data_IF_966412245266
#
_entry.id   IF_966412245266
#
_cell.length_a   1.000
_cell.length_b   1.000
_cell.length_c   1.000
_cell.angle_alpha   90.00
_cell.angle_beta   90.00
_cell.angle_gamma   90.00
#
_symmetry.space_group_name_H-M   'P 1'
#
loop_
_entity.id
_entity.type
_entity.pdbx_description
1 polymer ?
#
# COMPACT_ATOMS: atom_id res chain seq x y z
N UNK A 1 -37.65 -8.08 -19.03
CA UNK A 1 -35.64 -7.74 -19.14
C UNK A 1 -35.78 -7.01 -20.34
N UNK A 2 -36.49 -7.24 -21.64
CA UNK A 2 -35.83 -6.21 -22.78
C UNK A 2 -36.48 -4.79 -22.37
N UNK A 3 -37.79 -4.47 -21.70
CA UNK A 3 -38.16 -3.30 -21.83
C UNK A 3 -37.31 -2.46 -20.72
N UNK A 4 -36.45 -3.01 -19.58
CA UNK A 4 -35.52 -2.52 -18.32
C UNK A 4 -34.19 -2.20 -19.40
N UNK A 5 -33.86 -3.02 -20.58
CA UNK A 5 -32.82 -2.36 -21.07
C UNK A 5 -32.73 -1.73 -21.70
N UNK A 6 -33.78 -1.18 -22.61
CA UNK A 6 -34.12 0.08 -23.25
C UNK A 6 -34.79 0.97 -22.46
N UNK A 7 -34.75 1.28 -21.53
CA UNK A 7 -34.72 2.44 -20.50
C UNK A 7 -33.77 2.92 -20.05
N UNK A 8 -32.65 2.08 -20.09
CA UNK A 8 -31.03 2.54 -20.11
C UNK A 8 -30.77 2.96 -21.14
N UNK A 9 -31.08 3.16 -22.21
CA UNK A 9 -30.37 3.62 -23.57
C UNK A 9 -30.28 5.01 -23.96
N UNK A 10 -30.98 5.82 -23.03
CA UNK A 10 -31.41 7.32 -23.33
C UNK A 10 -31.35 8.07 -22.58
N UNK A 11 -29.29 8.17 -21.87
CA UNK A 11 -29.44 9.28 -21.09
C UNK A 11 -28.10 10.32 -21.99
N UNK A 12 -28.13 11.62 -22.14
CA UNK A 12 -26.92 11.64 -23.20
C UNK A 12 -25.61 12.15 -22.09
N UNK A 13 -24.49 12.19 -22.37
CA UNK A 13 -23.13 13.05 -21.45
C UNK A 13 -23.70 13.23 -19.97
N UNK A 14 -24.25 12.51 -19.12
CA UNK A 14 -23.63 13.21 -17.65
C UNK A 14 -22.28 12.66 -17.54
N UNK A 15 -21.57 13.51 -17.15
CA UNK A 15 -20.38 13.95 -16.56
C UNK A 15 -20.08 13.01 -15.16
N UNK A 16 -20.21 11.33 -15.31
CA UNK A 16 -20.31 11.04 -13.93
C UNK A 16 -19.44 11.01 -12.89
N UNK A 17 -20.08 11.53 -12.23
CA UNK A 17 -19.59 12.09 -10.76
C UNK A 17 -18.65 11.21 -9.90
N UNK A 18 -18.02 11.23 -9.15
CA UNK A 18 -17.08 10.06 -8.39
C UNK A 18 -18.32 9.30 -7.80
N UNK A 19 -17.70 8.17 -7.57
CA UNK A 19 -18.38 7.05 -7.05
C UNK A 19 -17.94 7.12 -5.87
N UNK A 20 -18.49 7.80 -4.79
CA UNK A 20 -17.97 8.04 -3.47
C UNK A 20 -18.03 6.47 -2.51
N UNK A 21 -19.50 5.88 -2.96
CA UNK A 21 -19.82 4.77 -1.80
C UNK A 21 -19.00 3.64 -2.51
N UNK A 22 -18.24 3.45 -3.97
CA UNK A 22 -17.33 2.47 -4.23
C UNK A 22 -16.02 2.94 -3.88
N UNK A 23 -15.75 4.15 -3.91
CA UNK A 23 -14.26 4.20 -3.66
C UNK A 23 -14.19 3.92 -1.75
N UNK A 24 -14.95 4.07 -0.91
CA UNK A 24 -14.82 3.62 0.31
C UNK A 24 -15.09 2.34 0.65
N UNK A 25 -16.01 1.42 -0.04
CA UNK A 25 -16.45 0.17 -0.07
C UNK A 25 -15.19 -0.15 -0.53
N UNK A 26 -14.29 0.10 -1.41
CA UNK A 26 -13.19 -0.56 -1.82
C UNK A 26 -11.59 -0.13 -0.82
N UNK A 27 -11.93 1.02 -0.08
CA UNK A 27 -10.68 1.52 0.95
C UNK A 27 -11.32 0.89 2.15
N UNK A 28 -12.33 0.42 2.67
CA UNK A 28 -12.80 -0.42 3.51
C UNK A 28 -12.47 -1.93 3.18
N UNK A 29 -12.15 -2.42 2.01
CA UNK A 29 -11.84 -3.78 1.95
C UNK A 29 -10.55 -3.36 1.96
N UNK A 30 -9.65 -2.82 1.79
CA UNK A 30 -8.30 -2.49 1.64
C UNK A 30 -7.82 -2.70 3.02
N UNK A 31 -8.69 -1.89 4.20
CA UNK A 31 -8.12 -1.88 5.66
C UNK A 31 -8.22 -3.42 5.87
N UNK A 32 -9.28 -3.95 5.51
CA UNK A 32 -9.53 -5.23 6.02
C UNK A 32 -8.56 -6.32 5.41
N UNK A 33 -7.74 -5.99 4.18
CA UNK A 33 -7.09 -6.45 3.23
C UNK A 33 -5.10 -6.48 4.41
N UNK A 34 -5.30 -5.17 4.65
CA UNK A 34 -3.81 -5.41 5.23
C UNK A 34 -3.86 -5.11 6.65
N UNK A 35 -4.93 -5.10 7.27
CA UNK A 35 -5.25 -5.51 8.83
C UNK A 35 -4.79 -6.59 9.18
N UNK A 36 -5.14 -7.52 7.90
CA UNK A 36 -5.02 -9.17 7.85
C UNK A 36 -3.37 -9.18 7.62
N UNK A 37 -2.49 -8.46 6.61
CA UNK A 37 -1.58 -8.58 6.87
C UNK A 37 -0.19 -8.42 7.57
N UNK A 38 -0.65 -7.75 8.14
CA UNK A 38 -0.31 -6.77 9.20
C UNK A 38 -0.27 -7.54 10.79
N UNK A 39 -1.22 -8.49 10.69
CA UNK A 39 -1.15 -9.54 11.98
C UNK A 39 -0.03 -10.37 11.50
N UNK A 40 0.44 -11.01 10.43
CA UNK A 40 1.42 -11.82 10.48
C UNK A 40 3.08 -11.66 10.88
N UNK A 41 3.39 -10.25 10.68
CA UNK A 41 4.65 -9.65 11.20
C UNK A 41 4.36 -9.46 12.89
N UNK A 42 2.87 -9.07 13.61
CA UNK A 42 2.91 -8.93 14.85
C UNK A 42 3.05 -10.37 15.14
N UNK A 43 2.64 -11.53 14.57
CA UNK A 43 2.54 -13.02 15.23
C UNK A 43 3.84 -13.43 15.06
N UNK A 44 5.08 -12.92 14.76
CA UNK A 44 6.13 -13.45 15.01
C UNK A 44 6.90 -13.91 16.09
N UNK A 45 6.70 -12.96 17.52
CA UNK A 45 7.25 -13.29 18.77
C UNK A 45 6.39 -14.97 19.12
N UNK A 46 5.20 -14.90 19.36
CA UNK A 46 4.62 -16.24 19.43
C UNK A 46 4.82 -17.08 18.62
N UNK A 47 5.35 -17.51 17.65
CA UNK A 47 6.02 -18.37 16.60
C UNK A 47 6.89 -18.60 17.15
N UNK A 48 7.75 -17.72 17.26
CA UNK A 48 9.22 -18.05 18.00
C UNK A 48 9.01 -18.67 19.07
N UNK A 49 8.66 -18.19 19.90
CA UNK A 49 7.96 -18.51 20.92
C UNK A 49 7.63 -20.49 21.08
N UNK A 50 6.73 -20.41 20.32
CA UNK A 50 5.68 -21.96 20.09
C UNK A 50 6.44 -22.78 19.48
N UNK A 51 7.25 -22.64 18.32
CA UNK A 51 8.01 -23.55 17.89
C UNK A 51 9.29 -23.51 17.70
N UNK A 52 10.14 -22.45 18.39
CA UNK A 52 11.72 -22.50 18.90
C UNK A 52 12.09 -21.55 17.61
N UNK A 53 11.25 -21.37 16.55
CA UNK A 53 12.23 -20.57 15.78
C UNK A 53 13.13 -19.60 16.03
N UNK A 54 14.53 -19.58 14.49
CA UNK A 54 15.58 -18.87 14.65
C UNK A 54 14.76 -17.63 14.17
N UNK A 55 15.61 -16.33 14.40
CA UNK A 55 15.26 -15.29 13.46
C UNK A 55 15.61 -15.12 11.72
N UNK A 56 16.22 -16.01 11.30
CA UNK A 56 16.57 -16.47 9.99
C UNK A 56 14.99 -16.93 9.69
N UNK A 57 14.38 -18.16 10.06
CA UNK A 57 13.25 -18.34 9.85
C UNK A 57 12.41 -17.21 10.11
N UNK A 58 12.27 -16.41 10.72
CA UNK A 58 11.15 -15.54 11.18
C UNK A 58 11.21 -14.87 9.74
N UNK A 59 12.76 -14.24 8.81
CA UNK A 59 12.96 -13.63 7.95
C UNK A 59 12.86 -14.17 6.62
N UNK A 60 12.65 -15.47 6.70
CA UNK A 60 12.10 -16.47 5.41
C UNK A 60 10.72 -16.20 5.78
N UNK A 61 9.82 -16.39 6.54
CA UNK A 61 8.35 -16.40 6.62
C UNK A 61 8.10 -14.82 5.95
N UNK A 62 8.51 -13.78 6.04
CA UNK A 62 8.70 -12.77 5.99
C UNK A 62 8.87 -12.43 4.33
N UNK A 63 10.49 -13.36 4.21
CA UNK A 63 10.38 -12.93 2.57
C UNK A 63 9.53 -13.53 1.66
N UNK A 64 9.12 -14.91 2.03
CA UNK A 64 8.21 -15.61 1.05
C UNK A 64 6.86 -14.91 1.15
N UNK A 65 6.39 -14.25 2.13
CA UNK A 65 4.87 -13.60 2.02
C UNK A 65 5.42 -12.15 1.02
N UNK A 66 6.38 -11.62 1.30
CA UNK A 66 6.66 -10.23 0.40
C UNK A 66 6.60 -11.11 -0.98
N UNK A 67 7.74 -11.69 -1.20
CA UNK A 67 7.93 -12.12 -2.69
C UNK A 67 6.54 -12.52 -2.95
N UNK A 68 5.54 -13.39 -2.82
CA UNK A 68 4.78 -13.85 -3.24
C UNK A 68 3.76 -12.77 -3.67
N UNK A 69 3.31 -11.80 -2.65
CA UNK A 69 2.58 -10.46 -2.26
C UNK A 69 3.07 -9.22 -3.70
N UNK A 70 4.55 -9.75 -3.96
CA UNK A 70 5.05 -8.08 -4.79
C UNK A 70 5.23 -8.85 -6.32
N UNK A 71 6.18 -9.93 -6.86
CA UNK A 71 6.45 -10.17 -7.32
C UNK A 71 5.41 -10.28 -8.77
N UNK A 72 4.33 -11.34 -8.59
CA UNK A 72 3.02 -11.18 -9.25
C UNK A 72 2.27 -10.30 -9.35
N UNK A 73 2.13 -9.09 -9.00
CA UNK A 73 1.53 -8.06 -8.95
C UNK A 73 1.82 -7.05 -9.93
N UNK A 74 3.03 -7.23 -10.74
CA UNK A 74 3.04 -6.67 -12.16
C UNK A 74 2.13 -7.53 -13.82
N UNK A 75 2.48 -8.61 -13.03
CA UNK A 75 1.82 -9.68 -14.15
C UNK A 75 0.15 -9.90 -13.74
N UNK A 76 -0.40 -9.58 -12.82
CA UNK A 76 -1.88 -9.58 -12.82
C UNK A 76 -2.20 -8.37 -13.46
N UNK A 77 -1.93 -7.24 -12.94
CA UNK A 77 -1.73 -6.05 -13.52
C UNK A 77 -2.00 -6.03 -15.25
N UNK A 78 -1.05 -6.60 -15.53
CA UNK A 78 -0.85 -6.66 -17.14
C UNK A 78 -1.87 -7.81 -17.86
N UNK A 79 -2.16 -8.63 -17.04
CA UNK A 79 -3.11 -9.42 -17.78
C UNK A 79 -4.53 -8.62 -17.06
N UNK A 80 -4.98 -8.62 -16.79
CA UNK A 80 -6.15 -7.53 -16.06
C UNK A 80 -6.27 -6.61 -17.17
N UNK A 81 -5.09 -5.61 -17.12
CA UNK A 81 -5.26 -4.95 -18.63
C UNK A 81 -5.80 -4.98 -19.84
N UNK A 82 -5.38 -6.24 -20.06
CA UNK A 82 -6.20 -6.82 -21.19
C UNK A 82 -7.63 -8.07 -21.54
N UNK A 83 -7.84 -7.95 -20.32
CA UNK A 83 -8.59 -9.15 -19.93
C UNK A 83 -9.29 -8.69 -18.32
N UNK A 84 -9.95 -7.45 -18.53
CA UNK A 84 -10.49 -6.88 -17.45
C UNK A 84 -11.85 -8.10 -16.25
N UNK A 85 -11.20 -8.90 -15.47
CA UNK A 85 -12.13 -10.45 -14.48
C UNK A 85 -12.93 -9.23 -13.35
N UNK A 86 -13.35 -8.58 -13.19
CA UNK A 86 -14.30 -8.05 -12.49
C UNK A 86 -14.63 -8.53 -10.95
N UNK A 87 -14.61 -9.89 -10.75
CA UNK A 87 -14.54 -10.63 -9.47
C UNK A 87 -13.27 -11.08 -9.26
N UNK A 88 -11.93 -10.92 -9.85
CA UNK A 88 -10.45 -10.96 -9.35
C UNK A 88 -10.37 -10.67 -7.87
N UNK A 89 -10.97 -9.45 -7.57
CA UNK A 89 -10.80 -8.93 -5.81
C UNK A 89 -11.48 -10.13 -4.89
N UNK A 90 -12.56 -10.37 -5.48
CA UNK A 90 -13.49 -11.15 -4.73
C UNK A 90 -12.48 -12.82 -4.44
N UNK A 91 -12.30 -13.31 -5.37
CA UNK A 91 -11.41 -14.48 -5.85
C UNK A 91 -9.83 -14.54 -4.99
N UNK A 92 -9.36 -13.21 -5.15
CA UNK A 92 -7.98 -12.96 -4.03
C UNK A 92 -7.54 -12.75 -2.77
N UNK A 93 -9.14 -12.36 -1.96
CA UNK A 93 -9.65 -12.68 -0.85
C UNK A 93 -9.72 -13.93 -0.52
N UNK A 94 -10.43 -14.62 -1.24
CA UNK A 94 -10.56 -16.06 -0.72
C UNK A 94 -9.38 -16.99 -0.70
N UNK A 95 -8.11 -16.82 -1.16
CA UNK A 95 -7.04 -16.80 -1.38
C UNK A 95 -6.48 -16.21 0.03
N UNK A 96 -6.57 -15.23 0.60
CA UNK A 96 -6.60 -14.49 2.06
C UNK A 96 -7.12 -15.46 2.69
N UNK A 97 -8.77 -15.42 2.60
CA UNK A 97 -9.02 -16.35 3.77
C UNK A 97 -8.78 -18.15 3.87
N UNK A 98 -8.28 -18.38 3.08
CA UNK A 98 -7.81 -19.63 2.97
C UNK A 98 -6.20 -19.68 3.68
N UNK A 99 -5.33 -18.86 3.35
CA UNK A 99 -4.22 -19.16 4.06
C UNK A 99 -4.67 -18.73 5.51
N UNK A 100 -5.30 -17.54 5.97
CA UNK A 100 -5.70 -17.09 7.33
C UNK A 100 -6.16 -18.80 8.13
N UNK A 101 -6.98 -19.65 7.50
CA UNK A 101 -7.08 -20.41 8.07
C UNK A 101 -6.27 -21.58 8.14
N UNK A 102 -5.08 -21.89 7.16
CA UNK A 102 -3.64 -22.46 7.04
C UNK A 102 -2.44 -21.86 8.45
N UNK A 103 -2.57 -20.61 8.52
CA UNK A 103 -1.68 -20.67 9.62
C UNK A 103 -2.42 -20.24 11.01
N UNK A 104 -3.67 -20.78 10.83
CA UNK A 104 -4.37 -20.83 12.33
C UNK A 104 -4.53 -22.19 12.58
N UNK A 105 -4.32 -23.12 12.04
CA UNK A 105 -4.02 -24.89 12.17
C UNK A 105 -2.60 -25.16 11.85
N UNK A 106 -1.72 -24.30 11.42
CA UNK A 106 -0.06 -24.71 10.93
C UNK A 106 0.40 -24.80 12.25
N UNK A 107 1.33 -26.07 11.95
CA UNK A 107 2.10 -26.97 13.30
C UNK A 107 3.40 -26.82 12.69
N UNK A 108 4.11 -26.27 12.10
CA UNK A 108 5.47 -25.76 11.61
C UNK A 108 5.57 -25.24 10.62
N UNK A 109 7.16 -25.23 10.34
CA UNK A 109 8.22 -24.13 9.34
C UNK A 109 6.80 -24.24 8.31
N UNK A 110 7.07 -25.37 7.75
CA UNK A 110 6.64 -25.54 6.34
C UNK A 110 4.91 -25.09 6.31
N UNK A 111 4.47 -25.05 7.16
CA UNK A 111 3.00 -25.24 6.98
C UNK A 111 2.82 -23.61 7.22
N UNK A 112 3.47 -23.12 7.56
CA UNK A 112 3.45 -21.55 8.24
C UNK A 112 3.89 -20.69 6.60
N UNK A 113 4.94 -21.26 6.20
CA UNK A 113 5.38 -20.84 4.85
C UNK A 113 4.60 -21.07 3.87
N UNK A 114 3.71 -22.25 3.63
CA UNK A 114 2.31 -22.24 2.69
C UNK A 114 1.47 -21.32 3.23
N UNK A 115 0.79 -21.12 4.16
CA UNK A 115 0.14 -20.14 4.24
C UNK A 115 -0.04 -18.94 4.03
N UNK A 116 1.36 -18.69 4.51
CA UNK A 116 1.72 -17.28 4.11
C UNK A 116 1.88 -16.76 2.83
N UNK A 117 2.39 -17.67 2.12
CA UNK A 117 2.65 -18.06 0.20
C UNK A 117 1.17 -17.88 -0.33
N UNK A 118 0.28 -18.60 -0.20
CA UNK A 118 -1.33 -18.23 -0.32
C UNK A 118 -2.07 -16.80 0.05
N UNK A 119 -2.05 -16.34 1.45
CA UNK A 119 -2.31 -15.17 1.50
C UNK A 119 -1.38 -13.67 1.04
N UNK A 120 0.25 -14.37 0.33
CA UNK A 120 0.13 -13.37 -0.64
C UNK A 120 0.17 -13.29 -1.87
N UNK A 121 -0.33 -14.57 -2.71
CA UNK A 121 -0.71 -14.68 -3.96
C UNK A 121 -1.96 -14.46 -3.31
N UNK A 122 -3.26 -14.20 -2.57
CA UNK A 122 -4.31 -13.08 -2.45
C UNK A 122 -3.81 -12.05 -2.59
N UNK A 123 -3.17 -11.25 -2.20
CA UNK A 123 -2.94 -9.75 -1.77
C UNK A 123 -2.12 -9.25 -3.22
N UNK A 124 -1.41 -10.65 -3.93
CA UNK A 124 -1.06 -10.00 -4.79
C UNK A 124 -1.69 -9.50 -6.33
N UNK A 125 -3.02 -10.15 -5.97
CA UNK A 125 -4.22 -9.49 -7.39
C UNK A 125 -4.60 -8.61 -6.40
N UNK A 126 -4.98 -8.14 -5.47
CA UNK A 126 -5.44 -7.27 -4.75
C UNK A 126 -5.38 -5.74 -5.12
N UNK A 127 -4.59 -5.25 -4.76
CA UNK A 127 -3.36 -4.13 -4.82
C UNK A 127 -4.01 -3.34 -6.34
N UNK A 128 -3.08 -4.21 -7.59
CA UNK A 128 -3.09 -3.45 -8.80
C UNK A 128 -4.39 -3.44 -9.44
N UNK A 129 -5.74 -4.83 -9.02
CA UNK A 129 -7.10 -4.46 -9.73
C UNK A 129 -7.69 -3.66 -8.27
N UNK A 130 -7.59 -3.33 -7.24
CA UNK A 130 -8.33 -2.56 -6.33
C UNK A 130 -7.67 -0.85 -6.68
N UNK A 131 -6.77 -0.71 -6.90
CA UNK A 131 -6.43 0.37 -7.68
C UNK A 131 -6.88 0.55 -9.19
N UNK A 132 -7.10 -0.41 -9.64
CA UNK A 132 -7.81 0.49 -10.90
C UNK A 132 -9.89 0.62 -10.63
N UNK A 133 -10.29 0.10 -10.32
CA UNK A 133 -11.41 -0.29 -9.44
C UNK A 133 -11.35 1.38 -9.13
N UNK A 134 -10.29 1.96 -7.76
CA UNK A 134 -10.65 3.26 -7.68
C UNK A 134 -10.42 4.10 -8.35
N UNK A 135 -9.50 4.15 -9.71
CA UNK A 135 -9.29 4.88 -10.68
C UNK A 135 -10.75 4.99 -11.11
N UNK A 136 -11.09 3.86 -11.45
CA UNK A 136 -12.52 3.86 -12.32
C UNK A 136 -13.37 4.58 -11.95
N UNK A 137 -14.02 4.74 -10.30
CA UNK A 137 -15.01 5.42 -9.62
C UNK A 137 -14.32 6.57 -9.76
N UNK A 138 -13.05 7.53 -9.71
CA UNK A 138 -12.76 8.58 -9.25
C UNK A 138 -13.56 9.69 -9.88
N UNK A 139 -14.32 9.56 -11.04
CA UNK A 139 -15.10 10.73 -12.00
C UNK A 139 -13.87 11.84 -12.34
N UNK A 140 -12.50 11.49 -12.24
CA UNK A 140 -12.06 12.61 -12.69
C UNK A 140 -10.68 13.09 -11.73
N UNK A 141 -11.66 12.88 -9.94
CA UNK A 141 -10.50 13.00 -9.21
C UNK A 141 -9.69 11.39 -8.70
N UNK A 142 -8.82 11.50 -9.60
CA UNK A 142 -7.58 10.04 -9.27
C UNK A 142 -6.92 10.01 -8.34
N UNK A 143 -6.52 11.07 -7.48
CA UNK A 143 -5.24 11.17 -6.78
C UNK A 143 -5.87 11.13 -5.31
N UNK A 144 -7.37 11.51 -5.41
CA UNK A 144 -8.00 12.02 -4.08
C UNK A 144 -8.80 10.40 -3.98
N UNK A 145 -9.16 9.58 -4.78
CA UNK A 145 -9.74 8.27 -5.00
C UNK A 145 -8.55 7.26 -5.03
N UNK A 146 -7.02 7.06 -5.00
CA UNK A 146 -5.98 6.88 -5.19
C UNK A 146 -5.81 6.74 -3.68
N UNK A 147 -6.34 8.08 -3.06
CA UNK A 147 -5.54 8.50 -1.47
C UNK A 147 -7.13 7.87 -0.39
N UNK A 148 -8.01 8.01 -0.64
CA UNK A 148 -9.07 7.09 -0.11
C UNK A 148 -8.67 5.63 0.08
N UNK A 149 -8.19 5.21 -0.83
CA UNK A 149 -7.91 3.42 -1.17
C UNK A 149 -6.92 3.38 -0.34
N UNK A 150 -5.60 4.05 0.09
CA UNK A 150 -4.80 4.14 0.10
C UNK A 150 -4.58 4.37 1.93
N UNK A 151 -5.55 4.95 2.54
CA UNK A 151 -5.68 5.67 3.89
C UNK A 151 -6.54 4.10 4.28
N UNK A 152 -7.43 3.60 3.95
CA UNK A 152 -7.78 2.32 3.97
C UNK A 152 -6.59 1.01 4.69
N UNK A 153 -5.56 1.23 3.50
CA UNK A 153 -4.28 0.05 3.77
C UNK A 153 -3.68 0.51 4.80
N UNK A 154 -3.45 1.80 4.72
CA UNK A 154 -2.20 2.38 5.86
C UNK A 154 -3.00 1.97 7.68
N UNK A 155 -4.40 2.31 7.27
CA UNK A 155 -5.22 2.37 8.78
C UNK A 155 -5.19 1.08 8.94
N UNK A 156 -5.48 0.14 8.51
CA UNK A 156 -5.50 -1.01 8.19
C UNK A 156 -4.18 -2.34 8.46
N UNK A 157 -2.89 -1.60 8.25
CA UNK A 157 -1.67 -1.94 8.71
C UNK A 157 -1.79 -1.14 10.08
N UNK A 158 -1.94 -0.13 10.34
CA UNK A 158 -1.88 0.48 11.81
C UNK A 158 -2.59 -0.25 13.01
N UNK A 159 -3.88 -0.88 12.37
CA UNK A 159 -4.21 -1.39 13.35
C UNK A 159 -4.28 -2.83 13.39
N UNK A 160 -3.54 -3.46 13.08
CA UNK A 160 -3.26 -5.20 12.91
C UNK A 160 -1.99 -5.19 13.73
N UNK A 161 -1.49 -4.48 14.13
CA UNK A 161 -0.60 -4.61 15.72
C UNK A 161 -1.21 -4.58 16.86
N UNK A 162 -1.92 -3.66 16.98
CA UNK A 162 -2.84 -3.44 18.11
C UNK A 162 -4.21 -4.54 18.37
N UNK A 163 -4.66 -5.00 17.31
CA UNK A 163 -5.56 -6.38 17.35
C UNK A 163 -4.63 -7.78 17.76
N UNK A 164 -3.38 -7.57 17.04
CA UNK A 164 -2.59 -8.84 17.45
C UNK A 164 -2.44 -8.78 19.04
N UNK A 165 -1.94 -7.63 19.60
CA UNK A 165 -1.56 -7.01 21.22
C UNK A 165 -2.81 -7.86 21.65
N UNK A 166 -4.27 -7.22 21.60
CA UNK A 166 -5.65 -7.62 21.95
C UNK A 166 -5.93 -8.98 22.06
N UNK A 167 -5.81 -9.93 21.19
CA UNK A 167 -6.37 -10.73 20.68
C UNK A 167 -5.21 -11.97 20.36
N UNK A 168 -4.03 -12.09 19.65
CA UNK A 168 -3.20 -13.27 19.36
C UNK A 168 -2.66 -13.95 20.38
N UNK A 169 -1.81 -12.59 21.17
CA UNK A 169 -1.02 -12.76 22.32
C UNK A 169 -2.07 -13.28 23.59
N UNK A 170 -3.09 -12.75 24.08
CA UNK A 170 -4.03 -13.90 24.73
C UNK A 170 -4.31 -15.16 24.43
N UNK A 171 -5.18 -15.09 23.37
CA UNK A 171 -5.81 -16.22 22.78
C UNK A 171 -4.67 -17.36 21.80
N UNK A 172 -3.56 -16.97 21.30
CA UNK A 172 -2.40 -17.89 20.83
C UNK A 172 -2.95 -17.70 19.06
N UNK A 173 -1.89 -18.55 18.69
CA UNK A 173 -1.98 -18.81 17.29
C UNK A 173 -3.56 -18.96 16.76
N UNK A 174 -4.04 -20.15 17.05
CA UNK A 174 -5.27 -20.00 16.84
C UNK A 174 -6.36 -18.95 16.36
N UNK A 175 -6.32 -17.80 17.30
CA UNK A 175 -7.07 -16.91 17.23
C UNK A 175 -6.73 -15.82 15.92
N UNK A 176 -5.77 -16.36 15.17
CA UNK A 176 -5.75 -15.54 13.71
C UNK A 176 -6.89 -16.35 12.62
N UNK A 177 -7.77 -17.56 13.61
CA UNK A 177 -8.82 -17.93 12.90
C UNK A 177 -10.15 -16.69 12.47
N UNK A 178 -9.89 -15.72 13.91
CA UNK A 178 -11.26 -14.95 13.63
C UNK A 178 -10.90 -13.79 13.26
N UNK A 179 -9.76 -13.79 12.22
CA UNK A 179 -9.56 -12.73 10.86
C UNK A 179 -10.01 -13.02 9.71
N UNK A 180 -10.68 -14.46 9.56
CA UNK A 180 -11.43 -15.04 8.69
C UNK A 180 -12.91 -14.40 8.34
N UNK A 181 -13.50 -13.99 9.34
CA UNK A 181 -14.70 -12.93 9.36
C UNK A 181 -14.84 -12.09 8.58
N UNK A 182 -13.30 -11.33 9.11
CA UNK A 182 -13.39 -9.52 8.45
C UNK A 182 -12.48 -10.33 6.49
N UNK A 183 -12.05 -11.19 6.14
CA UNK A 183 -11.59 -11.80 5.20
C UNK A 183 -12.67 -12.10 4.42
N UNK A 184 -13.70 -13.00 4.97
CA UNK A 184 -15.42 -13.10 4.16
C UNK A 184 -16.48 -11.62 4.41
N UNK A 185 -16.17 -11.07 4.98
CA UNK A 185 -16.91 -9.68 5.03
C UNK A 185 -15.92 -8.81 3.77
N UNK A 186 -14.86 -8.41 3.52
CA UNK A 186 -14.15 -8.11 2.77
C UNK A 186 -14.86 -8.82 1.44
N UNK A 187 -14.82 -10.02 1.21
CA UNK A 187 -14.83 -11.16 0.22
C UNK A 187 -16.27 -10.74 -0.63
N UNK A 188 -17.13 -10.58 0.01
CA UNK A 188 -18.86 -10.36 -0.19
C UNK A 188 -19.06 -8.75 -0.65
N UNK A 189 -18.52 -8.03 0.57
CA UNK A 189 -18.43 -6.51 -0.27
C UNK A 189 -17.37 -6.02 -1.54
N UNK A 190 -16.30 -7.49 -1.95
CA UNK A 190 -15.70 -7.16 -3.03
C UNK A 190 -16.67 -7.57 -4.35
N UNK A 191 -17.49 -8.87 -4.10
CA UNK A 191 -18.55 -9.25 -5.00
C UNK A 191 -19.08 -8.21 -5.34
N UNK A 192 -19.77 -7.35 -4.58
CA UNK A 192 -20.59 -6.29 -4.96
C UNK A 192 -20.26 -5.32 -5.90
N UNK A 193 -18.97 -4.72 -5.42
CA UNK A 193 -17.69 -4.05 -6.42
C UNK A 193 -17.92 -4.30 -7.66
N UNK A 194 -17.24 -5.51 -7.78
CA UNK A 194 -17.16 -6.44 -9.28
C UNK A 194 -18.47 -6.79 -9.65
N UNK A 195 -19.34 -7.02 -9.41
CA UNK A 195 -21.35 -6.46 -10.33
C UNK A 195 -21.49 -4.74 -10.58
N UNK A 196 -20.44 -4.14 -9.43
CA UNK A 196 -20.84 -2.77 -10.47
C UNK A 196 -19.38 -2.61 -11.45
N UNK A 197 -18.53 -3.09 -11.12
CA UNK A 197 -17.37 -3.17 -12.03
C UNK A 197 -17.58 -3.44 -13.31
N UNK A 198 -18.14 -4.80 -13.58
CA UNK A 198 -18.57 -5.51 -14.73
C UNK A 198 -20.08 -4.86 -15.34
N UNK A 199 -20.56 -3.65 -14.51
CA UNK A 199 -21.38 -2.87 -15.53
C UNK A 199 -20.75 -1.87 -15.82
N UNK A 200 -20.23 -1.13 -15.10
CA UNK A 200 -18.63 -0.02 -16.16
C UNK A 200 -18.36 -0.25 -16.91
N UNK A 201 -17.42 -2.00 -17.41
CA UNK A 201 -16.63 -1.87 -18.13
C UNK A 201 -17.88 -2.35 -19.63
N UNK A 202 -19.23 -2.84 -19.20
CA UNK A 202 -19.98 -2.85 -20.48
C UNK A 202 -20.20 -1.72 -21.16
N UNK A 203 -20.78 -0.44 -20.21
CA UNK A 203 -20.92 0.95 -20.81
C UNK A 203 -19.49 1.28 -21.80
N UNK A 204 -18.35 1.47 -20.61
CA UNK A 204 -16.92 1.77 -21.46
C UNK A 204 -17.02 1.00 -22.24
N UNK A 205 -17.29 -0.07 -22.91
CA UNK A 205 -16.92 -0.80 -24.21
C UNK A 205 -17.80 -0.32 -25.15
N UNK A 206 -19.40 -0.40 -24.62
CA UNK A 206 -20.10 0.73 -25.37
C UNK A 206 -20.16 2.22 -26.17
N UNK A 207 -19.17 2.68 -25.55
CA UNK A 207 -18.69 4.46 -25.63
C UNK A 207 -17.28 4.38 -26.24
N UNK A 208 -16.25 2.75 -26.11
CA UNK A 208 -15.06 3.27 -26.83
C UNK A 208 -14.90 3.20 -28.58
N UNK A 209 -16.42 3.35 -29.05
CA UNK A 209 -16.23 3.18 -30.28
C UNK A 209 -16.06 4.74 -30.23
N UNK A 210 -15.97 5.62 -30.02
CA UNK A 210 -15.74 7.36 -29.93
C UNK A 210 -14.73 7.64 -29.34
N UNK A 211 -14.05 7.46 -27.84
CA UNK A 211 -12.81 7.61 -27.16
C UNK A 211 -11.75 7.39 -27.77
N UNK A 212 -10.67 7.98 -28.43
CA UNK A 212 -9.45 7.55 -28.25
C UNK A 212 -9.29 7.60 -26.77
N UNK A 213 -8.25 6.84 -26.24
CA UNK A 213 -7.86 7.21 -24.91
C UNK A 213 -6.32 8.45 -25.80
N UNK A 214 -6.54 9.88 -24.37
CA UNK A 214 -5.58 10.85 -24.71
C UNK A 214 -4.23 10.32 -24.25
N UNK A 215 -3.20 9.63 -25.44
CA UNK A 215 -2.00 9.63 -25.02
C UNK A 215 -1.34 10.83 -24.18
N UNK A 216 -0.68 10.40 -23.69
CA UNK A 216 0.59 11.43 -22.96
C UNK A 216 1.14 11.83 -24.25
N UNK A 217 1.49 12.88 -24.66
CA UNK A 217 1.92 13.73 -25.76
C UNK A 217 3.03 14.00 -25.61
N UNK A 218 4.25 12.97 -24.96
CA UNK A 218 5.74 13.38 -24.10
C UNK A 218 6.61 12.03 -25.14
N UNK A 219 7.92 12.60 -25.44
CA UNK A 219 8.27 11.65 -26.03
C UNK A 219 8.79 10.58 -25.25
N UNK A 220 9.05 9.43 -25.47
CA UNK A 220 9.14 8.04 -24.86
C UNK A 220 10.12 7.88 -23.73
N UNK A 221 11.36 9.29 -24.51
CA UNK A 221 12.56 9.15 -23.63
C UNK A 221 12.45 9.59 -22.17
N UNK A 222 11.30 10.90 -22.30
CA UNK A 222 11.29 11.56 -21.39
C UNK A 222 10.07 11.15 -20.25
N UNK A 223 9.28 10.10 -20.85
CA UNK A 223 8.20 8.87 -20.41
C UNK A 223 8.82 8.39 -19.21
N UNK A 224 10.37 7.28 -19.81
CA UNK A 224 11.18 6.47 -19.31
C UNK A 224 11.89 7.34 -17.68
N UNK A 225 12.20 8.46 -18.16
CA UNK A 225 13.31 9.46 -17.22
C UNK A 225 12.24 9.91 -16.42
N UNK A 226 11.33 9.82 -16.20
CA UNK A 226 10.01 10.17 -15.29
C UNK A 226 9.82 9.12 -14.23
N UNK A 227 9.54 7.84 -15.03
CA UNK A 227 9.43 6.46 -14.20
C UNK A 227 10.28 6.40 -13.59
N UNK A 228 12.10 6.33 -14.23
CA UNK A 228 13.13 6.10 -12.97
C UNK A 228 13.62 6.86 -12.17
N UNK A 229 12.43 8.22 -12.59
CA UNK A 229 12.72 9.36 -11.07
C UNK A 229 11.65 8.90 -9.90
N UNK A 230 10.14 8.25 -10.51
CA UNK A 230 9.40 8.15 -9.34
C UNK A 230 9.63 6.58 -8.92
N UNK A 231 10.63 5.57 -9.33
CA UNK A 231 11.12 4.47 -9.15
C UNK A 231 11.92 4.62 -7.55
N UNK A 232 13.19 6.06 -8.10
CA UNK A 232 13.88 6.58 -7.17
C UNK A 232 13.37 6.85 -5.75
N UNK A 233 12.19 7.65 -6.31
CA UNK A 233 11.14 8.31 -5.10
C UNK A 233 10.72 7.03 -4.16
N UNK A 234 10.12 5.64 -5.05
CA UNK A 234 9.32 4.58 -3.95
C UNK A 234 10.96 4.37 -3.09
N UNK A 235 12.15 3.97 -3.75
CA UNK A 235 12.60 3.45 -3.03
C UNK A 235 13.28 4.30 -2.09
N UNK A 236 13.59 5.39 -1.91
CA UNK A 236 13.91 6.65 -0.76
C UNK A 236 12.97 6.46 0.57
N UNK A 237 11.43 6.83 -0.26
CA UNK A 237 10.28 6.32 0.94
C UNK A 237 10.06 4.97 1.34
N UNK A 238 10.09 3.87 0.88
CA UNK A 238 10.24 2.58 1.20
C UNK A 238 11.21 2.06 2.19
N UNK A 239 12.55 2.52 1.71
CA UNK A 239 13.62 1.43 2.39
C UNK A 239 13.57 2.75 3.76
N UNK A 240 13.01 4.06 3.39
CA UNK A 240 13.49 4.65 5.21
C UNK A 240 11.63 4.42 6.05
N UNK A 241 10.90 4.17 5.08
CA UNK A 241 9.31 3.66 6.05
C UNK A 241 9.77 2.10 6.45
N UNK A 242 10.21 1.37 5.72
CA UNK A 242 10.76 0.05 6.33
C UNK A 242 11.73 -0.17 7.24
N UNK A 243 12.64 0.79 7.55
CA UNK A 243 13.45 1.13 8.74
C UNK A 243 12.68 1.43 9.97
N UNK A 244 12.11 2.47 9.94
CA UNK A 244 10.84 2.77 10.51
C UNK A 244 9.78 1.92 11.00
N UNK A 245 9.60 1.08 10.26
CA UNK A 245 8.23 -0.04 10.40
C UNK A 245 8.60 -0.91 11.26
N UNK A 246 9.97 -1.29 10.95
CA UNK A 246 11.06 -2.47 11.51
C UNK A 246 11.55 -2.28 12.75
N UNK A 247 12.23 -1.29 13.05
CA UNK A 247 13.39 -0.70 13.87
C UNK A 247 13.23 0.45 14.76
N UNK A 248 12.16 1.56 14.84
CA UNK A 248 11.67 2.00 15.53
C UNK A 248 11.34 1.86 16.98
N UNK A 249 10.66 0.48 17.15
CA UNK A 249 10.29 -0.02 18.64
C UNK A 249 12.26 -0.04 19.19
N UNK A 250 12.84 -0.86 18.65
CA UNK A 250 13.81 -0.77 19.01
C UNK A 250 14.98 -0.05 19.21
N UNK A 251 14.93 1.24 18.47
CA UNK A 251 15.71 2.27 18.60
C UNK A 251 15.15 3.13 19.78
N UNK A 252 13.53 3.19 20.08
CA UNK A 252 13.43 4.12 21.24
C UNK A 252 13.34 2.97 22.53
N UNK A 253 13.43 1.42 22.62
CA UNK A 253 13.77 0.83 23.70
C UNK A 253 15.51 1.08 23.61
N UNK A 254 15.80 0.67 23.21
CA UNK A 254 17.82 1.00 23.24
C UNK A 254 18.48 2.31 23.73
N UNK A 255 17.60 3.62 22.93
CA UNK A 255 18.14 4.72 22.93
C UNK A 255 17.25 5.17 24.36
N UNK A 256 16.02 5.15 24.99
CA UNK A 256 15.31 5.63 25.58
C UNK A 256 14.87 4.54 27.17
N UNK A 257 14.93 3.48 27.23
CA UNK A 257 15.08 2.52 27.84
C UNK A 257 13.36 2.51 28.10
N UNK A 258 12.72 3.05 27.47
CA UNK A 258 11.16 2.82 27.47
C UNK A 258 10.70 0.91 27.24
N UNK A 259 9.24 1.08 27.49
CA UNK A 259 9.05 -0.26 27.71
C UNK A 259 8.72 -0.75 26.61
N UNK A 260 8.59 -2.53 25.79
CA UNK A 260 7.91 -2.43 24.48
C UNK A 260 6.70 -1.79 24.04
N UNK A 261 5.45 -1.93 25.30
CA UNK A 261 4.49 -1.57 25.09
C UNK A 261 4.61 -0.06 25.27
N UNK A 262 4.85 1.01 25.43
CA UNK A 262 5.11 2.46 25.01
C UNK A 262 5.40 2.53 23.22
N UNK A 263 6.88 1.58 23.13
CA UNK A 263 7.46 1.51 21.69
C UNK A 263 6.59 1.18 20.79
N UNK A 264 5.80 0.22 20.85
CA UNK A 264 5.07 -0.14 20.10
C UNK A 264 3.63 1.14 20.29
N UNK A 265 2.72 2.13 20.85
CA UNK A 265 2.17 3.08 21.15
C UNK A 265 2.53 4.20 20.23
N UNK A 266 4.41 4.51 20.02
CA UNK A 266 4.40 5.32 19.27
C UNK A 266 4.74 4.93 17.59
N UNK A 267 4.99 3.61 17.44
CA UNK A 267 4.88 3.28 16.31
C UNK A 267 3.74 3.49 15.55
N UNK A 268 2.63 3.39 16.53
CA UNK A 268 1.03 3.08 16.24
C UNK A 268 0.65 4.40 15.88
N UNK A 269 1.14 5.46 16.77
CA UNK A 269 1.18 7.24 16.01
C UNK A 269 1.88 7.30 14.76
N UNK A 270 3.12 6.56 14.49
CA UNK A 270 3.72 7.19 13.20
C UNK A 270 2.65 6.47 12.08
N UNK A 271 2.49 5.21 12.23
CA UNK A 271 1.79 4.31 11.38
C UNK A 271 0.14 4.94 10.88
N UNK A 272 -0.63 5.52 12.19
CA UNK A 272 -1.37 6.85 11.69
C UNK A 272 -1.41 8.14 11.15
N UNK A 273 -0.46 8.47 11.65
CA UNK A 273 -0.08 9.65 10.54
C UNK A 273 -0.30 9.90 9.40
N UNK A 274 0.75 8.24 8.84
CA UNK A 274 1.09 7.79 7.57
C UNK A 274 -0.31 7.69 6.95
N UNK A 275 -1.73 6.88 7.46
CA UNK A 275 -3.07 7.20 7.06
C UNK A 275 -3.21 8.64 6.71
N UNK A 276 -3.58 9.27 7.84
CA UNK A 276 -3.71 11.06 7.99
C UNK A 276 -2.77 11.75 6.59
N UNK A 277 -1.82 11.45 6.87
CA UNK A 277 -0.67 12.02 5.36
C UNK A 277 -1.43 11.34 4.19
N UNK A 278 -1.49 10.23 4.01
CA UNK A 278 -1.95 9.83 2.55
C UNK A 278 -2.97 10.68 1.97
N UNK A 279 -4.37 10.79 2.80
CA UNK A 279 -5.42 11.44 2.20
C UNK A 279 -4.88 12.98 2.34
N UNK A 280 -4.20 13.97 3.03
CA UNK A 280 -3.82 15.18 2.81
C UNK A 280 -3.22 15.57 1.49
N UNK A 281 -2.20 14.13 1.20
CA UNK A 281 -1.80 14.13 -0.45
C UNK A 281 -2.48 13.75 -1.60
N UNK A 282 -3.58 13.34 -1.46
CA UNK A 282 -4.39 13.29 -2.90
C UNK A 282 -5.43 14.26 -2.75
N UNK A 283 -5.64 15.47 -1.74
CA UNK A 283 -6.34 17.06 -2.06
C UNK A 283 -5.07 17.53 -2.57
N UNK A 284 -3.81 17.64 -1.99
CA UNK A 284 -3.06 18.89 -2.37
C UNK A 284 -3.00 18.20 -3.78
N UNK A 285 -2.41 16.91 -4.41
CA UNK A 285 -2.17 16.75 -5.22
C UNK A 285 -2.87 16.90 -6.45
N UNK A 286 -4.32 17.01 -6.50
CA UNK A 286 -5.81 17.31 -6.89
C UNK A 286 -5.13 18.63 -7.28
N UNK A 287 -5.38 19.74 -6.28
CA UNK A 287 -5.13 20.96 -7.04
C UNK A 287 -3.71 21.67 -6.54
N UNK A 288 -2.79 20.82 -6.51
CA UNK A 288 -1.27 21.96 -6.37
C UNK A 288 -0.81 21.37 -7.85
N UNK A 289 -1.25 19.95 -8.10
CA UNK A 289 -0.44 19.21 -8.92
C UNK A 289 0.75 18.10 -8.47
N UNK A 290 0.65 17.02 -9.18
CA UNK A 290 1.37 15.72 -8.35
C UNK A 290 2.98 16.03 -8.29
N UNK A 291 3.68 16.32 -9.08
CA UNK A 291 5.26 16.69 -9.13
C UNK A 291 5.35 17.76 -7.64
N UNK A 292 4.99 18.44 -7.16
CA UNK A 292 5.06 19.38 -5.89
C UNK A 292 4.55 18.73 -4.67
N UNK A 293 3.12 17.72 -4.97
CA UNK A 293 3.63 16.81 -3.83
C UNK A 293 4.02 15.64 -3.64
N UNK A 294 4.98 15.31 -4.42
CA UNK A 294 6.22 14.30 -4.60
C UNK A 294 7.35 14.88 -3.93
N UNK A 295 7.57 15.82 -4.84
CA UNK A 295 8.94 16.69 -4.04
C UNK A 295 8.74 17.11 -2.37
N UNK A 296 7.79 17.44 -2.20
CA UNK A 296 7.51 18.26 -1.00
C UNK A 296 7.39 17.36 0.29
N UNK A 297 6.76 16.12 -0.39
CA UNK A 297 6.88 14.83 0.10
C UNK A 297 7.80 13.75 0.99
N UNK A 298 8.54 13.61 -0.33
CA UNK A 298 10.01 13.41 0.53
C UNK A 298 11.22 14.25 0.50
N UNK A 299 11.17 15.37 0.00
CA UNK A 299 11.96 15.98 0.03
C UNK A 299 12.24 17.44 1.53
N UNK A 300 10.80 17.51 1.83
CA UNK A 300 10.27 18.27 2.77
C UNK A 300 10.23 17.48 3.77
N UNK A 301 10.18 15.85 4.26
CA UNK A 301 10.44 15.17 5.24
C UNK A 301 11.57 15.10 5.23
N UNK A 302 12.72 15.39 5.01
CA UNK A 302 14.17 14.97 5.15
C UNK A 302 14.76 16.11 6.05
N UNK A 303 14.27 17.60 6.74
CA UNK A 303 14.95 18.12 8.09
C UNK A 303 14.18 17.26 9.05
N UNK A 304 13.20 16.91 9.35
CA UNK A 304 12.55 15.80 10.16
C UNK A 304 13.19 15.07 10.86
N UNK A 305 13.72 14.08 9.55
CA UNK A 305 14.23 12.75 9.79
C UNK A 305 15.42 13.18 10.31
N UNK A 306 16.28 13.97 9.61
CA UNK A 306 17.66 14.08 10.26
C UNK A 306 17.60 14.58 11.10
N UNK A 307 16.60 15.32 11.89
CA UNK A 307 16.72 15.67 13.30
C UNK A 307 16.63 14.60 14.62
N UNK A 308 15.67 13.66 13.89
CA UNK A 308 15.11 12.59 14.47
C UNK A 308 15.93 11.58 15.59
N UNK A 309 17.16 11.06 14.97
CA UNK A 309 18.15 10.71 15.91
C UNK A 309 19.05 11.04 16.58
N UNK A 310 18.58 12.36 16.94
CA UNK A 310 19.43 13.67 17.80
C UNK A 310 18.77 13.75 18.87
N UNK A 311 17.38 13.86 18.67
CA UNK A 311 16.18 14.48 19.95
C UNK A 311 16.01 13.85 21.49
N UNK A 312 15.39 13.94 22.39
CA UNK A 312 14.97 13.52 23.49
C UNK A 312 13.66 12.37 22.73
N UNK A 313 13.14 11.84 24.06
CA UNK A 313 12.15 11.00 23.13
C UNK A 313 11.05 11.55 22.58
N UNK A 314 10.21 12.45 23.45
CA UNK A 314 9.02 13.40 23.01
C UNK A 314 9.43 13.86 21.87
N UNK A 315 10.07 14.86 21.58
CA UNK A 315 10.57 15.14 20.09
C UNK A 315 10.88 14.24 19.04
N UNK A 316 11.41 13.52 19.38
CA UNK A 316 11.19 11.59 18.66
C UNK A 316 10.35 11.18 18.32
N UNK A 317 9.41 11.22 18.86
CA UNK A 317 8.00 10.66 18.36
C UNK A 317 6.99 11.89 17.84
N UNK A 318 7.36 13.32 18.23
CA UNK A 318 6.75 14.17 17.78
C UNK A 318 7.08 14.23 16.21
N UNK A 319 8.63 14.38 15.78
CA UNK A 319 9.14 14.85 14.41
C UNK A 319 9.00 12.96 14.04
N UNK A 320 8.87 11.95 14.47
CA UNK A 320 8.17 10.52 13.54
C UNK A 320 6.75 10.53 13.22
N UNK A 321 6.06 11.66 14.12
CA UNK A 321 4.29 11.40 13.47
C UNK A 321 4.12 12.98 12.73
N UNK A 322 5.04 13.74 12.17
CA UNK A 322 5.25 15.13 11.64
C UNK A 322 5.75 14.37 10.34
N UNK A 323 6.66 13.35 10.32
CA UNK A 323 7.37 12.91 9.11
C UNK A 323 6.59 11.71 8.64
N UNK A 324 5.71 10.86 9.39
CA UNK A 324 4.88 10.28 8.61
C UNK A 324 3.67 10.97 8.26
N UNK A 325 3.12 12.11 8.47
CA UNK A 325 2.25 12.81 7.89
C UNK A 325 3.25 13.22 6.64
N UNK A 326 4.17 13.47 6.46
CA UNK A 326 4.48 14.19 5.23
C UNK A 326 4.76 13.47 4.29
N UNK A 327 5.73 12.50 4.76
CA UNK A 327 5.99 11.28 3.77
C UNK A 327 5.35 10.27 2.99
N UNK A 328 3.55 10.62 3.88
CA UNK A 328 2.98 9.23 3.09
C UNK A 328 1.99 10.23 2.03
N UNK A 329 2.15 11.13 1.88
CA UNK A 329 1.28 12.41 0.69
C UNK A 329 1.99 11.86 -0.48
N UNK A 330 3.26 11.63 -1.21
CA UNK A 330 3.80 10.90 -1.83
C UNK A 330 3.68 9.92 -2.68
N UNK A 331 2.75 8.68 -2.22
CA UNK A 331 2.64 7.60 -2.56
C UNK A 331 1.29 7.73 -3.88
N UNK A 332 0.28 8.00 -3.46
CA UNK A 332 -0.83 8.07 -4.11
C UNK A 332 -0.54 9.34 -5.39
N UNK A 333 0.10 9.92 -5.31
CA UNK A 333 1.16 11.30 -6.08
C UNK A 333 1.99 10.44 -6.82
N UNK A 334 2.61 9.62 -6.37
CA UNK A 334 3.70 9.10 -7.31
C UNK A 334 2.83 8.15 -8.63
N UNK A 335 2.07 7.44 -7.99
CA UNK A 335 1.29 5.81 -8.71
C UNK A 335 0.13 6.87 -9.56
N UNK A 336 -0.70 8.10 -9.67
CA UNK A 336 -1.48 8.76 -10.50
C UNK A 336 -0.62 9.00 -11.37
N UNK A 337 1.14 10.17 -10.83
CA UNK A 337 1.56 10.33 -12.10
C UNK A 337 1.69 9.35 -13.13
N UNK A 338 2.50 8.17 -12.47
CA UNK A 338 3.24 7.20 -13.49
C UNK A 338 2.04 6.44 -14.21
N UNK A 339 0.70 6.56 -13.69
CA UNK A 339 -0.28 5.68 -14.58
C UNK A 339 -1.01 7.15 -15.69
N UNK A 340 -0.41 8.28 -14.87
CA UNK A 340 -1.03 9.25 -16.09
C UNK A 340 -0.16 9.52 -17.07
N UNK A 341 1.16 8.56 -17.24
CA UNK A 341 2.41 8.90 -17.97
C UNK A 341 1.64 7.61 -19.21
N UNK A 342 1.62 6.34 -18.95
CA UNK A 342 1.32 5.38 -19.34
C UNK A 342 -0.64 4.70 -19.03
N UNK A 343 -1.67 5.66 -19.73
CA UNK A 343 -2.95 5.55 -19.73
C UNK A 343 -3.48 4.39 -19.84
N UNK A 344 -2.74 3.46 -20.81
CA UNK A 344 -3.60 2.02 -21.49
C UNK A 344 -2.87 1.56 -20.77
N UNK A 345 -2.14 0.88 -19.57
CA UNK A 345 -1.34 0.29 -18.93
C UNK A 345 -1.61 0.53 -17.29
N UNK A 346 -2.88 1.09 -17.24
CA UNK A 346 -2.98 1.31 -15.85
C UNK A 346 -2.79 0.42 -14.75
N UNK A 347 -2.77 -0.75 -14.92
CA UNK A 347 -3.02 -2.20 -13.90
C UNK A 347 -1.72 -2.53 -13.97
N UNK A 348 -0.70 -2.66 -15.40
CA UNK A 348 0.45 -3.02 -15.19
C UNK A 348 1.43 -1.92 -14.24
N UNK A 349 1.23 -0.66 -14.58
CA UNK A 349 1.91 0.10 -13.61
C UNK A 349 2.06 0.15 -12.19
N UNK A 350 0.09 0.10 -11.75
CA UNK A 350 -0.18 0.06 -10.28
C UNK A 350 0.80 -1.05 -9.98
N UNK A 351 0.36 -1.96 -10.87
CA UNK A 351 1.07 -3.73 -9.96
C UNK A 351 2.91 -3.52 -9.65
N UNK A 352 3.50 -2.94 -10.98
CA UNK A 352 4.97 -2.76 -10.70
C UNK A 352 5.06 -1.49 -9.39
N UNK A 353 4.15 -0.41 -8.99
CA UNK A 353 4.61 0.09 -8.14
C UNK A 353 4.48 -0.09 -7.05
N UNK A 354 2.58 -0.95 -6.63
CA UNK A 354 2.80 -1.62 -5.55
C UNK A 354 3.66 -2.78 -5.23
N UNK A 355 4.36 -3.78 -6.44
CA UNK A 355 5.01 -4.44 -6.53
C UNK A 355 6.74 -3.80 -5.72
N UNK A 356 6.92 -2.85 -6.47
CA UNK A 356 8.13 -2.29 -5.77
C UNK A 356 8.05 -1.92 -4.37
N UNK A 357 7.08 -1.10 -4.11
CA UNK A 357 6.64 -0.91 -2.93
C UNK A 357 6.83 -1.80 -1.50
N UNK A 358 6.09 -2.88 -1.83
CA UNK A 358 6.42 -4.10 -0.83
C UNK A 358 8.01 -4.70 -0.77
N UNK A 359 8.38 -4.98 -2.17
CA UNK A 359 9.47 -5.53 -2.43
C UNK A 359 10.52 -4.76 -1.92
N UNK A 360 10.73 -3.29 -1.93
CA UNK A 360 11.74 -2.91 -1.35
C UNK A 360 11.25 -2.42 -0.07
N UNK A 361 10.40 -2.44 0.63
CA UNK A 361 10.14 -2.64 1.89
C UNK A 361 10.75 -3.69 2.61
N UNK A 362 10.30 -4.81 1.88
CA UNK A 362 11.25 -5.96 2.48
C UNK A 362 12.56 -6.74 2.28
N UNK A 363 13.34 -6.26 1.30
CA UNK A 363 14.88 -5.52 0.56
C UNK A 363 15.24 -4.21 2.09
N UNK A 364 14.44 -3.58 1.86
CA UNK A 364 15.16 -2.33 3.07
C UNK A 364 15.03 -3.22 4.92
N UNK A 365 14.24 -3.97 4.93
CA UNK A 365 13.92 -4.28 6.41
C UNK A 365 15.23 -5.64 6.72
N UNK A 366 15.41 -6.22 5.40
CA UNK A 366 16.35 -7.56 5.71
C UNK A 366 17.89 -6.80 5.63
N UNK A 367 18.03 -5.84 5.11
CA UNK A 367 19.70 -5.37 4.72
C UNK A 367 19.96 -4.02 5.93
N UNK A 368 18.46 -3.50 6.32
CA UNK A 368 18.58 -2.91 7.63
C UNK A 368 18.99 -3.78 9.05
N UNK A 369 18.12 -4.98 8.84
CA UNK A 369 18.70 -5.54 10.24
C UNK A 369 20.00 -5.86 9.78
N UNK A 370 20.45 -6.95 8.88
CA UNK A 370 21.86 -7.25 8.20
C UNK A 370 22.90 -6.31 9.20
N UNK A 371 22.47 -5.01 8.72
CA UNK A 371 23.53 -3.70 8.90
C UNK A 371 23.18 -3.66 10.51
N UNK A 372 22.04 -3.53 11.21
CA UNK A 372 22.06 -3.62 12.12
C UNK A 372 23.25 -4.28 13.36
N UNK A 373 23.11 -5.81 13.13
CA UNK A 373 23.91 -6.95 13.99
C UNK A 373 25.18 -6.70 13.56
N UNK A 374 25.45 -5.89 12.54
CA UNK A 374 27.18 -5.45 12.37
C UNK A 374 27.65 -3.87 12.96
N UNK A 375 26.43 -3.13 12.93
CA UNK A 375 26.76 -1.78 13.45
C UNK A 375 26.10 -2.07 14.96
N UNK A 376 25.14 -1.02 14.77
CA UNK A 376 23.89 -1.17 16.21
C UNK A 376 22.69 -0.20 15.06
N UNK A 377 21.76 -0.42 16.32
CA UNK A 377 20.48 0.32 15.66
C UNK A 377 20.22 1.57 15.65
N UNK A 378 20.98 2.29 16.30
CA UNK A 378 21.27 3.98 16.11
C UNK A 378 21.66 4.00 14.64
N UNK A 379 22.85 3.52 14.63
CA UNK A 379 23.57 3.45 12.85
C UNK A 379 22.90 3.75 11.94
N UNK A 380 22.18 2.38 12.16
CA UNK A 380 20.69 2.00 10.89
C UNK A 380 20.14 2.98 11.07
N UNK A 381 19.01 4.20 12.19
CA UNK A 381 18.44 5.06 11.97
C UNK A 381 19.21 6.11 11.57
N UNK A 382 20.69 6.43 11.98
CA UNK A 382 21.63 7.59 10.86
C UNK A 382 21.16 7.62 9.78
N UNK A 383 22.14 6.84 9.07
CA UNK A 383 21.91 6.67 8.04
C UNK A 383 21.01 6.35 7.42
N UNK A 384 19.48 5.78 7.67
CA UNK A 384 18.26 5.96 6.73
C UNK A 384 17.71 7.03 6.81
N UNK A 385 18.10 8.20 8.04
CA UNK A 385 17.47 9.40 7.61
C UNK A 385 17.92 10.19 6.50
N UNK A 386 18.71 9.81 5.87
CA UNK A 386 19.32 10.44 4.24
C UNK A 386 18.81 10.31 3.55
N UNK A 387 17.87 9.16 3.26
CA UNK A 387 17.41 8.74 2.25
C UNK A 387 16.21 9.31 1.28
N UNK A 388 15.56 10.32 2.51
CA UNK A 388 14.10 11.35 2.07
C UNK A 388 14.96 12.78 1.02
N UNK A 389 16.17 12.98 1.72
CA UNK A 389 17.28 13.51 0.52
C UNK A 389 17.23 13.11 -0.88
N UNK A 390 17.31 12.22 -1.44
CA UNK A 390 16.98 11.90 -2.61
C UNK A 390 16.13 12.33 -3.12
N UNK A 391 15.02 12.72 -2.78
CA UNK A 391 13.48 13.60 -3.03
C UNK A 391 14.35 15.45 -3.71
N UNK A 392 15.05 15.43 -4.02
CA UNK A 392 15.72 16.64 -4.43
C UNK A 392 15.43 16.14 -6.36
N UNK A 393 15.83 14.77 -6.76
CA UNK A 393 15.79 14.23 -8.14
C UNK A 393 14.09 14.49 -8.74
N UNK A 394 13.21 14.35 -7.70
CA UNK A 394 11.66 14.81 -8.16
C UNK A 394 11.71 16.58 -8.84
N UNK A 395 12.76 17.19 -8.93
CA UNK A 395 12.54 18.41 -9.44
C UNK A 395 12.92 18.18 -10.83
N UNK A 396 13.53 16.80 -10.86
CA UNK A 396 13.48 17.12 -12.79
C UNK A 396 12.27 16.37 -13.38
N UNK A 397 11.33 15.67 -12.70
CA UNK A 397 10.10 15.45 -13.73
C UNK A 397 9.73 16.41 -14.24
N UNK A 398 9.14 16.28 -15.09
CA UNK A 398 8.42 16.67 -16.04
C UNK A 398 6.82 16.99 -15.60
N UNK A 399 6.18 18.30 -15.99
CA UNK A 399 4.83 19.41 -15.34
C UNK A 399 3.71 18.40 -16.65
N UNK A 400 3.33 17.25 -15.79
CA UNK A 400 2.27 16.83 -16.24
C UNK A 400 0.53 17.53 -16.04
N UNK A 401 0.26 18.45 -16.55
CA UNK A 401 -1.30 18.63 -16.80
C UNK A 401 -2.23 17.99 -16.62
N UNK A 402 -2.90 17.58 -15.46
CA UNK A 402 -3.84 17.11 -15.89
C UNK A 402 -5.03 17.62 -17.18
N UNK A 403 -5.43 16.56 -18.03
CA UNK A 403 -5.66 16.73 -19.05
C UNK A 403 -7.24 17.61 -19.04
N UNK A 404 -7.84 17.75 -17.52
CA UNK A 404 -9.29 18.59 -17.19
C UNK A 404 -8.93 19.68 -16.52
N UNK A 405 -8.19 21.02 -16.80
CA UNK A 405 -9.12 22.10 -15.85
C UNK A 405 -9.48 22.82 -16.59
N UNK A 406 -10.32 23.17 -17.06
CA UNK A 406 -11.14 24.04 -17.96
C UNK A 406 -12.07 24.22 -17.30
#
# INVERSE_FOLDING_TARGET
MKQILDKVKGHPDIKEGTAYMILFSIGFCHLLNDMIQSVIPAMYPLLKDNFGFTFAQIGIITLVFQLTSSVLQPFVGRYADSHPQPYSLSAGMCFTLAGLLLLAVASGFAAILLAVAVIGCGSSVFHPEASRVAQTASGGRKSLAQSIFQVGGNGGSAIGPLLAALILIPYGQHAVGWFAAAALLAATLLVRIGYWYSLKLSRMRSSARTSRATSCNLPETTVRKALAILVVMIFSKYFFISCMTSYFTFFLIEKFGITVQESQFSLFAFLAALAVGTLLGGFLGDRYGRKYVILFSILGAAPFTLALPYLNLYWTIAMAIIVGLVIASAFSAILVYATDLKPDKVGMISGLFFGLMFGLGGIGSAFFGWLADRTSIEFIFRTSTLLPLLGIIATFLPNIRPANHK
#
